data_IF_257481863379
#
_entry.id   IF_257481863379
#
_cell.length_a   1.000
_cell.length_b   1.000
_cell.length_c   1.000
_cell.angle_alpha   90.00
_cell.angle_beta   90.00
_cell.angle_gamma   90.00
#
_symmetry.space_group_name_H-M   'P 1'
#
loop_
_entity.id
_entity.type
_entity.pdbx_description
1 polymer ?
#
# COMPACT_ATOMS: atom_id res chain seq x y z
N UNK A 1 -12.06 -19.39 -3.51
CA UNK A 1 -11.36 -18.58 -1.87
C UNK A 1 -10.48 -17.96 -1.90
N UNK A 2 -10.34 -16.55 -2.34
CA UNK A 2 -9.04 -15.84 -2.39
C UNK A 2 -8.57 -15.21 -1.10
N UNK A 3 -7.18 -15.74 -0.82
CA UNK A 3 -6.52 -15.17 0.34
C UNK A 3 -6.28 -14.14 0.65
N UNK A 4 -6.62 -13.78 1.98
CA UNK A 4 -6.14 -12.25 2.03
C UNK A 4 -4.86 -11.96 3.15
N UNK A 5 -4.23 -11.47 2.64
CA UNK A 5 -3.13 -11.08 3.16
C UNK A 5 -2.88 -9.83 4.47
N UNK A 6 -4.17 -9.32 4.15
CA UNK A 6 -4.70 -8.20 5.21
C UNK A 6 -3.80 -6.64 4.86
N UNK A 7 -3.53 -5.57 5.51
CA UNK A 7 -3.08 -4.68 5.47
C UNK A 7 -1.62 -4.72 5.18
N UNK A 8 -0.96 -4.19 3.71
CA UNK A 8 0.17 -4.90 3.51
C UNK A 8 1.25 -3.32 3.90
N UNK A 9 0.56 -2.26 3.40
CA UNK A 9 1.45 -0.77 3.34
C UNK A 9 1.46 -0.74 4.47
N UNK A 10 1.71 0.13 5.29
CA UNK A 10 2.15 0.72 6.58
C UNK A 10 1.84 2.62 5.96
N UNK A 11 0.90 3.20 6.78
CA UNK A 11 1.03 4.51 6.76
C UNK A 11 2.06 5.89 6.53
N UNK A 12 2.79 6.14 5.26
CA UNK A 12 3.72 6.52 5.38
C UNK A 12 4.02 8.23 6.41
N UNK A 13 4.82 9.13 6.88
CA UNK A 13 4.97 9.44 7.90
C UNK A 13 5.70 10.87 6.86
N UNK A 14 5.49 11.91 7.29
CA UNK A 14 5.92 13.08 6.10
C UNK A 14 6.16 14.24 6.80
N UNK A 15 7.05 15.06 6.62
CA UNK A 15 7.17 16.52 7.19
C UNK A 15 5.60 17.29 6.96
N UNK A 16 5.74 18.27 7.79
CA UNK A 16 4.26 19.20 8.03
C UNK A 16 4.54 20.40 6.64
N UNK A 17 5.33 20.06 5.74
CA UNK A 17 5.71 21.21 4.83
C UNK A 17 5.65 20.06 3.38
N UNK A 18 6.05 18.99 3.50
CA UNK A 18 5.49 17.83 2.41
C UNK A 18 4.24 17.61 2.42
N UNK A 19 3.32 17.68 3.73
CA UNK A 19 1.95 17.21 3.49
C UNK A 19 1.38 18.68 2.80
N UNK A 20 1.73 19.77 3.24
CA UNK A 20 1.04 20.81 2.52
C UNK A 20 1.25 21.36 1.57
N UNK A 21 2.83 20.42 1.01
CA UNK A 21 2.36 20.43 -0.59
C UNK A 21 1.31 19.37 -1.62
N UNK A 22 1.69 18.44 -0.87
CA UNK A 22 0.72 17.68 -1.17
C UNK A 22 -0.72 17.87 -1.43
N UNK A 23 -0.76 18.43 -0.24
CA UNK A 23 -2.81 19.16 -0.03
C UNK A 23 -3.42 19.88 -0.77
N UNK A 24 -2.29 20.65 -1.76
CA UNK A 24 -2.85 21.67 -2.82
C UNK A 24 -2.88 21.01 -3.49
N UNK A 25 -1.89 19.94 -4.42
CA UNK A 25 -2.16 19.19 -5.34
C UNK A 25 -3.12 18.44 -4.96
N UNK A 26 -3.78 17.64 -4.22
CA UNK A 26 -4.18 16.76 -3.65
C UNK A 26 -5.34 17.28 -3.03
N UNK A 27 -6.51 17.95 -2.92
CA UNK A 27 -7.46 18.20 -2.18
C UNK A 27 -8.21 17.73 -1.30
N UNK A 28 -8.28 16.37 -1.51
CA UNK A 28 -8.98 15.17 -1.21
C UNK A 28 -7.77 14.59 -0.36
N UNK A 29 -6.46 14.87 -0.36
CA UNK A 29 -5.65 14.28 0.78
C UNK A 29 -6.36 13.86 2.45
N UNK A 30 -6.24 12.59 2.76
CA UNK A 30 -6.17 11.89 4.18
C UNK A 30 -5.29 12.17 4.94
N UNK A 31 -4.83 12.84 6.04
CA UNK A 31 -3.50 13.24 6.64
C UNK A 31 -4.28 12.88 8.03
N UNK A 32 -3.09 12.88 8.69
CA UNK A 32 -3.18 12.82 10.15
C UNK A 32 -2.23 13.57 11.32
N UNK A 33 -2.36 14.64 11.96
CA UNK A 33 -1.12 15.14 12.57
C UNK A 33 -0.33 14.26 13.43
N UNK A 34 1.07 14.45 13.59
CA UNK A 34 1.22 13.78 14.62
C UNK A 34 2.44 14.86 15.23
N UNK A 35 2.51 15.12 16.64
CA UNK A 35 3.14 15.66 17.37
C UNK A 35 3.05 16.72 16.13
N UNK A 36 3.85 18.17 16.37
CA UNK A 36 4.10 19.15 15.93
C UNK A 36 4.54 19.19 14.28
N UNK A 37 5.25 18.72 13.56
CA UNK A 37 5.99 18.90 12.53
C UNK A 37 5.68 17.99 11.28
N UNK A 38 5.03 17.06 11.59
CA UNK A 38 4.57 15.75 10.68
C UNK A 38 3.33 14.94 10.66
N UNK A 39 3.08 14.00 9.74
CA UNK A 39 1.86 13.86 9.33
C UNK A 39 2.05 12.58 9.12
N UNK A 40 0.92 11.89 9.46
CA UNK A 40 0.52 10.36 8.55
C UNK A 40 -0.69 10.08 7.55
N UNK A 41 0.17 9.99 6.79
CA UNK A 41 -0.71 10.18 5.02
C UNK A 41 -1.45 8.31 5.00
N UNK A 42 -2.52 8.63 4.79
CA UNK A 42 -3.45 7.54 4.50
C UNK A 42 -2.86 6.53 3.20
N UNK A 43 -2.08 5.94 3.22
CA UNK A 43 -1.74 4.65 2.61
C UNK A 43 -2.96 4.36 1.20
N UNK A 44 -4.20 3.86 2.23
CA UNK A 44 -5.20 3.61 1.43
C UNK A 44 -5.93 4.86 0.50
N UNK A 45 -5.52 5.38 0.85
CA UNK A 45 -6.31 7.25 0.18
C UNK A 45 -5.03 7.10 -1.12
N UNK A 46 -4.02 7.10 -0.35
CA UNK A 46 -2.83 7.41 -1.68
C UNK A 46 -3.27 6.22 -3.33
N UNK A 47 -2.96 5.13 -2.62
CA UNK A 47 -3.42 3.82 -3.75
C UNK A 47 -4.33 4.18 -4.42
N UNK A 48 -5.91 4.50 -3.64
CA UNK A 48 -6.63 4.54 -4.29
C UNK A 48 -6.95 5.32 -5.23
N UNK A 49 -6.66 6.75 -5.05
CA UNK A 49 -6.31 7.70 -5.58
C UNK A 49 -5.65 7.17 -7.42
N UNK A 50 -4.70 6.56 -7.21
CA UNK A 50 -4.08 5.82 -8.41
C UNK A 50 -5.24 4.60 -9.13
N UNK A 51 -5.97 4.04 -8.19
CA UNK A 51 -6.99 3.23 -9.16
C UNK A 51 -6.89 2.17 -9.53
N UNK A 52 -6.15 1.45 -7.92
CA UNK A 52 -5.24 0.05 -7.95
C UNK A 52 -6.27 -0.68 -7.13
N UNK A 53 -7.76 -0.47 -6.54
CA UNK A 53 -8.63 -1.14 -6.12
C UNK A 53 -9.10 -2.13 -7.61
N UNK A 54 -8.56 -3.48 -6.71
CA UNK A 54 -9.50 -4.06 -8.09
C UNK A 54 -8.03 -5.07 -9.07
N UNK A 55 -7.51 -4.26 -9.12
CA UNK A 55 -6.34 -4.18 -10.27
C UNK A 55 -6.13 -6.01 -9.99
N UNK A 56 -6.07 -6.82 -10.88
CA UNK A 56 -5.06 -8.39 -10.42
C UNK A 56 -3.91 -7.97 -11.90
N UNK A 57 -2.76 -8.61 -11.15
CA UNK A 57 -1.69 -9.35 -11.90
C UNK A 57 -1.64 -10.78 -12.17
N UNK A 58 -1.36 -11.73 -12.99
CA UNK A 58 -1.54 -12.77 -12.34
C UNK A 58 -2.12 -13.47 -11.47
N UNK A 59 -1.68 -14.09 -10.50
CA UNK A 59 -2.47 -14.97 -9.37
C UNK A 59 -2.84 -13.49 -8.01
N UNK A 60 -2.44 -12.43 -8.24
CA UNK A 60 -2.35 -11.63 -7.44
C UNK A 60 -2.74 -10.41 -7.63
N UNK A 61 -3.81 -9.73 -6.63
CA UNK A 61 -4.35 -8.33 -7.16
C UNK A 61 -4.82 -7.48 -5.71
N UNK A 62 -4.69 -6.52 -5.95
CA UNK A 62 -5.81 -5.67 -4.99
C UNK A 62 -7.26 -6.20 -4.51
N UNK A 63 -7.36 -5.84 -3.14
CA UNK A 63 -8.80 -6.26 -2.79
C UNK A 63 -9.78 -5.23 -3.07
N UNK A 64 -11.19 -5.30 -3.68
CA UNK A 64 -11.60 -4.64 -4.92
C UNK A 64 -12.36 -3.26 -3.78
N UNK A 65 -12.29 -2.98 -2.52
CA UNK A 65 -13.14 -2.16 -1.88
C UNK A 65 -12.14 -1.73 -0.60
N UNK A 66 -10.70 -2.58 -0.71
CA UNK A 66 -9.60 -2.19 0.77
C UNK A 66 -8.45 -1.89 -0.25
N UNK A 67 -7.70 -0.52 -0.94
CA UNK A 67 -6.70 -0.97 -1.62
C UNK A 67 -5.03 -1.09 -0.55
N UNK A 68 -5.43 -1.53 0.41
CA UNK A 68 -4.14 -1.97 1.61
C UNK A 68 -4.17 -3.09 1.60
N UNK A 69 -5.15 -3.87 1.01
CA UNK A 69 -5.46 -5.32 1.19
C UNK A 69 -5.15 -6.06 -0.38
N UNK A 70 -3.92 -6.71 -0.25
CA UNK A 70 -3.41 -7.56 -1.35
C UNK A 70 -4.41 -8.69 -1.36
N UNK A 71 -4.46 -9.72 -2.16
CA UNK A 71 -5.39 -10.41 -2.66
C UNK A 71 -4.34 -11.63 -3.12
N UNK A 72 -4.33 -12.72 -2.91
CA UNK A 72 -3.89 -13.74 -4.23
C UNK A 72 -4.51 -15.23 -4.34
N UNK A 73 -4.60 -15.68 -5.51
CA UNK A 73 -4.94 -17.23 -5.74
C UNK A 73 -4.57 -18.52 -5.09
N UNK A 74 -4.94 -19.44 -4.46
CA UNK A 74 -4.15 -20.69 -4.06
C UNK A 74 -2.58 -20.68 -4.46
N UNK A 75 -2.33 -20.24 -5.92
CA UNK A 75 -1.04 -20.50 -6.34
C UNK A 75 -0.62 -19.59 -6.68
N UNK A 76 -0.49 -18.46 -5.91
CA UNK A 76 0.05 -16.65 -5.48
C UNK A 76 1.44 -17.34 -4.72
N UNK A 77 2.73 -16.71 -5.13
CA UNK A 77 3.85 -16.76 -4.44
C UNK A 77 3.97 -15.35 -4.22
N UNK A 78 5.17 -15.43 -2.59
CA UNK A 78 5.71 -14.61 -2.07
C UNK A 78 6.43 -13.65 -3.19
N UNK A 79 6.46 -14.09 -4.30
CA UNK A 79 7.57 -13.06 -4.96
C UNK A 79 6.34 -12.47 -6.04
N UNK A 80 5.39 -13.31 -6.33
CA UNK A 80 4.21 -12.43 -7.07
C UNK A 80 3.79 -11.08 -6.32
N UNK A 81 3.32 -11.61 -5.22
CA UNK A 81 2.88 -10.60 -4.26
C UNK A 81 3.75 -9.35 -4.35
N UNK A 82 5.16 -9.82 -4.01
CA UNK A 82 6.42 -8.64 -4.29
C UNK A 82 6.57 -7.84 -4.86
N UNK A 83 6.14 -8.43 -5.97
CA UNK A 83 6.09 -7.99 -7.25
C UNK A 83 5.10 -7.04 -7.62
N UNK A 84 4.02 -7.50 -7.04
CA UNK A 84 2.78 -6.27 -7.24
C UNK A 84 2.71 -4.79 -6.72
N UNK A 85 3.63 -5.50 -5.08
CA UNK A 85 3.65 -4.28 -4.25
C UNK A 85 4.65 -3.50 -4.69
N UNK A 86 6.01 -4.02 -5.62
CA UNK A 86 6.66 -2.99 -5.76
C UNK A 86 6.35 -1.65 -6.67
N UNK A 87 5.24 -2.39 -7.78
CA UNK A 87 4.90 -1.63 -8.72
C UNK A 87 3.94 -0.53 -8.32
N UNK A 88 3.13 -0.52 -7.27
CA UNK A 88 2.51 -0.07 -6.23
C UNK A 88 3.16 0.63 -5.32
N UNK A 89 4.45 0.63 -4.93
CA UNK A 89 5.21 1.70 -4.18
C UNK A 89 5.87 2.77 -5.45
N UNK A 90 6.15 1.84 -6.85
CA UNK A 90 7.10 3.21 -7.42
C UNK A 90 5.68 4.77 -8.28
N UNK A 91 4.50 3.86 -8.41
CA UNK A 91 3.58 4.25 -8.79
C UNK A 91 3.09 5.59 -7.64
N UNK A 92 2.99 5.25 -6.44
CA UNK A 92 2.84 5.86 -5.35
C UNK A 92 4.07 7.28 -5.26
N UNK A 93 5.46 6.60 -5.30
CA UNK A 93 6.62 7.68 -5.65
C UNK A 93 6.62 8.30 -7.11
N UNK A 94 5.85 8.05 -7.55
CA UNK A 94 6.25 9.07 -8.85
C UNK A 94 5.22 9.96 -8.88
N UNK A 95 3.95 9.81 -8.30
CA UNK A 95 3.00 10.81 -8.14
C UNK A 95 2.71 11.37 -6.84
N UNK A 96 3.30 10.76 -5.73
CA UNK A 96 3.53 11.69 -4.56
C UNK A 96 4.59 12.42 -4.14
N UNK A 97 5.57 11.67 -4.75
CA UNK A 97 6.88 11.38 -3.66
C UNK A 97 7.06 10.86 -2.89
N UNK A 98 6.27 9.76 -2.35
CA UNK A 98 6.59 9.49 -0.93
C UNK A 98 6.11 8.05 -0.95
N UNK A 99 7.35 7.40 -0.41
CA UNK A 99 8.12 6.37 -0.38
C UNK A 99 7.25 5.03 0.76
N UNK A 100 6.47 4.73 0.24
CA UNK A 100 5.82 3.81 1.22
C UNK A 100 6.43 2.42 1.67
N UNK A 101 6.15 1.83 2.64
CA UNK A 101 6.77 0.61 3.43
C UNK A 101 5.70 -0.21 3.54
N UNK A 102 6.03 -1.54 3.20
CA UNK A 102 5.22 -2.55 3.32
C UNK A 102 5.46 -3.21 4.67
N UNK A 103 4.66 -4.24 5.32
CA UNK A 103 4.56 -3.86 7.08
C UNK A 103 5.00 -5.39 6.48
N UNK A 104 5.90 -5.50 7.82
CA UNK A 104 6.49 -6.81 7.92
C UNK A 104 5.39 -8.03 8.55
N UNK A 105 5.46 -8.98 7.72
CA UNK A 105 4.42 -10.35 7.69
C UNK A 105 4.79 -11.41 7.73
N UNK A 106 4.54 -12.55 9.25
CA UNK A 106 4.43 -13.68 8.71
C UNK A 106 3.12 -14.59 8.49
N UNK A 107 3.31 -15.53 7.34
CA UNK A 107 2.06 -15.97 7.14
C UNK A 107 2.48 -17.42 7.40
N UNK A 108 1.63 -18.09 7.96
CA UNK A 108 1.85 -19.76 8.51
C UNK A 108 1.25 -20.31 7.91
N UNK A 109 1.34 -21.89 7.57
CA UNK A 109 0.23 -22.54 7.24
C UNK A 109 0.35 -22.84 5.80
N UNK A 110 0.21 -23.82 4.65
CA UNK A 110 0.09 -24.30 3.92
C UNK A 110 0.06 -22.76 2.63
N UNK A 111 0.76 -22.67 1.82
CA UNK A 111 0.78 -22.60 0.76
C UNK A 111 1.68 -20.43 0.92
N UNK A 112 1.59 -20.14 2.38
CA UNK A 112 1.86 -18.57 3.06
C UNK A 112 3.43 -18.42 2.84
N UNK A 113 3.55 -16.99 2.89
CA UNK A 113 5.14 -16.87 2.82
C UNK A 113 5.34 -16.28 4.04
N UNK A 114 6.66 -16.05 4.00
CA UNK A 114 7.29 -14.81 5.09
C UNK A 114 7.71 -13.61 4.48
N UNK A 115 7.27 -12.63 4.54
CA UNK A 115 7.76 -11.00 4.44
C UNK A 115 8.89 -10.64 5.27
N UNK A 116 9.98 -10.40 4.96
CA UNK A 116 10.82 -9.66 5.56
C UNK A 116 11.67 -8.44 4.61
N UNK A 117 11.44 -7.55 5.86
CA UNK A 117 12.02 -6.63 4.75
C UNK A 117 13.24 -5.72 5.58
#
# INVERSE_FOLDING_TARGET
DIPNVGSFFKNPIVSDSKMKTLARQWPGLVAYAIGSNEHKLAAAWLIDQLGWKGFVQGEVGVHEHQALVLVGSGVATGKEILDLAQRIKADVAENFGVMLEVEPRLFDGRGDFYLEL
#
